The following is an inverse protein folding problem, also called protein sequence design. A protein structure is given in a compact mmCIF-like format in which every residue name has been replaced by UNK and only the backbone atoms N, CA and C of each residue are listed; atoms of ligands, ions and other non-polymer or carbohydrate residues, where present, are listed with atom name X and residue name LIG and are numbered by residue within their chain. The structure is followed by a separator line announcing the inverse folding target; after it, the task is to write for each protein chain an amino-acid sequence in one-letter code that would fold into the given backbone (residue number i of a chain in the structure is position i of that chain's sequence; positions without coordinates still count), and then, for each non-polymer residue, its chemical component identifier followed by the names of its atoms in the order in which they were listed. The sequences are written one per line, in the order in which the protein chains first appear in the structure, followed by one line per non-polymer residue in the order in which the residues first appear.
data_IF_509406947959
#
_entry.id   IF_509406947959
#
_cell.length_a   1.000
_cell.length_b   1.000
_cell.length_c   1.000
_cell.angle_alpha   90.00
_cell.angle_beta   90.00
_cell.angle_gamma   90.00
#
_symmetry.space_group_name_H-M   'P 1'
#
loop_
_entity.id
_entity.type
_entity.pdbx_description
1 polymer ?
#
# COMPACT_ATOMS: atom_id res chain seq x y z
N UNK A 1 -61.10 23.07 -21.78
CA UNK A 1 -60.13 23.05 -22.04
C UNK A 1 -59.74 22.18 -22.62
N UNK A 2 -59.58 21.95 -24.11
CA UNK A 2 -59.16 20.41 -24.56
C UNK A 2 -57.79 20.51 -24.43
N UNK A 3 -56.61 20.10 -23.52
CA UNK A 3 -55.61 20.12 -23.98
C UNK A 3 -55.06 18.76 -25.10
N UNK A 4 -54.13 19.33 -26.09
CA UNK A 4 -54.09 18.94 -27.28
C UNK A 4 -52.80 17.74 -26.91
N UNK A 5 -52.84 16.62 -27.34
CA UNK A 5 -52.25 15.62 -26.98
C UNK A 5 -50.85 15.43 -28.00
N UNK A 6 -50.47 16.46 -28.41
CA UNK A 6 -49.02 16.57 -28.70
C UNK A 6 -48.32 17.41 -28.09
N UNK A 7 -48.99 18.11 -27.12
CA UNK A 7 -48.03 18.87 -26.14
C UNK A 7 -47.64 17.81 -24.57
N UNK A 8 -48.61 16.29 -24.59
CA UNK A 8 -47.82 15.59 -23.64
C UNK A 8 -46.73 15.14 -23.85
N UNK A 9 -46.98 14.69 -25.54
CA UNK A 9 -45.80 13.84 -25.97
C UNK A 9 -44.33 14.40 -25.63
N UNK A 10 -44.65 15.67 -26.40
CA UNK A 10 -42.86 16.65 -25.87
C UNK A 10 -42.69 16.59 -24.45
N UNK A 11 -43.33 16.68 -23.50
CA UNK A 11 -43.06 16.58 -22.14
C UNK A 11 -42.92 15.74 -21.61
N UNK A 12 -43.07 14.32 -21.84
CA UNK A 12 -42.73 12.60 -21.70
C UNK A 12 -41.92 12.77 -22.07
N UNK A 13 -41.45 12.89 -23.37
CA UNK A 13 -39.36 12.81 -24.30
C UNK A 13 -38.90 13.61 -23.29
N UNK A 14 -39.11 15.48 -22.77
CA UNK A 14 -37.90 15.92 -22.34
C UNK A 14 -37.95 15.25 -20.84
N UNK A 15 -38.78 14.78 -20.48
CA UNK A 15 -38.22 13.80 -19.03
C UNK A 15 -37.56 12.75 -19.28
N UNK A 16 -37.93 11.86 -20.08
CA UNK A 16 -37.48 10.68 -20.46
C UNK A 16 -35.67 11.15 -20.65
N UNK A 17 -35.76 12.19 -21.86
CA UNK A 17 -33.98 12.62 -22.03
C UNK A 17 -33.46 12.98 -21.01
N UNK A 18 -34.50 13.72 -20.08
CA UNK A 18 -33.55 13.81 -18.17
C UNK A 18 -33.39 12.54 -17.93
N UNK A 19 -33.94 11.68 -17.58
CA UNK A 19 -33.35 10.46 -16.43
C UNK A 19 -32.93 9.74 -17.33
N UNK A 20 -32.74 9.81 -18.60
CA UNK A 20 -31.45 8.45 -19.29
C UNK A 20 -30.32 10.16 -19.10
N UNK A 21 -30.24 10.76 -19.18
CA UNK A 21 -28.72 12.17 -18.81
C UNK A 21 -28.58 11.62 -17.69
N UNK A 22 -29.51 11.44 -16.61
CA UNK A 22 -29.30 11.28 -15.22
C UNK A 22 -28.87 10.28 -14.47
N UNK A 23 -29.69 9.03 -15.67
CA UNK A 23 -28.86 8.09 -15.16
C UNK A 23 -27.36 7.54 -15.98
N UNK A 24 -26.64 8.71 -16.69
CA UNK A 24 -25.86 8.07 -17.74
C UNK A 24 -24.63 9.11 -16.82
N UNK A 25 -24.91 9.92 -16.25
CA UNK A 25 -24.33 10.66 -15.38
C UNK A 25 -24.40 9.97 -14.10
N UNK A 26 -24.91 9.01 -13.81
CA UNK A 26 -25.34 8.39 -12.57
C UNK A 26 -24.64 7.03 -12.57
N UNK A 27 -23.95 6.28 -13.75
CA UNK A 27 -23.23 5.75 -14.44
C UNK A 27 -21.97 6.17 -14.37
N UNK A 28 -21.43 7.01 -13.69
CA UNK A 28 -20.21 7.07 -13.00
C UNK A 28 -20.01 5.69 -11.98
N UNK A 29 -18.94 4.95 -12.95
CA UNK A 29 -18.48 3.87 -12.64
C UNK A 29 -18.21 3.92 -11.10
N UNK A 30 -18.88 3.14 -10.05
CA UNK A 30 -18.65 3.26 -9.23
C UNK A 30 -17.31 3.57 -8.45
N UNK A 31 -17.34 4.25 -7.34
CA UNK A 31 -16.18 5.11 -7.02
C UNK A 31 -15.11 3.97 -6.40
N UNK A 32 -14.18 4.05 -7.32
CA UNK A 32 -12.93 2.29 -6.54
C UNK A 32 -12.57 2.47 -5.18
N UNK A 33 -13.43 2.26 -4.51
CA UNK A 33 -12.80 2.44 -2.70
C UNK A 33 -11.54 2.16 -2.68
N UNK A 34 -10.51 2.97 -2.07
CA UNK A 34 -9.41 3.23 -1.63
C UNK A 34 -9.11 1.79 -0.86
N UNK A 35 -8.03 1.55 -1.29
CA UNK A 35 -7.30 0.02 -0.33
C UNK A 35 -6.67 0.41 0.52
N UNK A 36 -6.99 -0.04 2.03
CA UNK A 36 -5.96 -0.11 2.63
C UNK A 36 -5.60 -1.63 3.18
N UNK A 37 -4.37 -2.23 3.01
CA UNK A 37 -3.92 -3.51 2.67
C UNK A 37 -3.04 -3.26 4.12
N UNK A 38 -2.18 -4.24 4.15
CA UNK A 38 -1.30 -5.29 4.91
C UNK A 38 -0.90 -6.20 4.25
N UNK A 39 0.39 -6.43 4.04
CA UNK A 39 1.12 -7.61 3.70
C UNK A 39 1.49 -8.48 5.27
N UNK A 40 1.12 -9.80 5.12
CA UNK A 40 1.32 -10.39 6.42
C UNK A 40 1.58 -11.92 6.12
N UNK A 41 2.89 -11.58 5.45
CA UNK A 41 3.52 -12.91 5.03
C UNK A 41 4.26 -14.14 6.54
N UNK A 42 4.57 -13.02 7.77
CA UNK A 42 4.76 -13.99 8.80
C UNK A 42 3.48 -14.19 9.56
N UNK A 43 2.45 -14.24 9.93
CA UNK A 43 1.50 -14.24 10.38
C UNK A 43 1.45 -15.99 10.58
N UNK A 44 1.41 -16.48 10.11
CA UNK A 44 1.41 -18.24 10.00
C UNK A 44 2.45 -18.58 10.98
N UNK A 45 3.63 -18.41 10.47
CA UNK A 45 4.84 -19.01 11.08
C UNK A 45 4.60 -18.22 12.70
N UNK A 46 4.48 -17.22 13.17
CA UNK A 46 3.94 -16.70 14.24
C UNK A 46 3.41 -17.58 15.05
N UNK A 47 1.92 -17.76 14.20
CA UNK A 47 0.81 -18.68 15.04
C UNK A 47 1.48 -19.65 15.55
N UNK A 48 1.74 -20.54 14.61
CA UNK A 48 2.43 -22.11 14.83
C UNK A 48 3.34 -22.05 15.22
N UNK A 49 3.86 -20.87 16.03
CA UNK A 49 4.95 -21.14 17.21
C UNK A 49 4.75 -20.47 18.50
N UNK A 50 3.00 -20.56 18.57
CA UNK A 50 2.58 -19.76 20.04
C UNK A 50 2.49 -18.89 20.04
N UNK A 51 3.22 -17.61 19.20
CA UNK A 51 2.64 -16.33 18.79
C UNK A 51 1.23 -15.79 19.37
N UNK A 52 1.02 -14.94 19.94
CA UNK A 52 -0.56 -14.17 20.09
C UNK A 52 -0.81 -12.38 19.91
N UNK A 53 -1.76 -12.25 19.58
CA UNK A 53 -1.94 -10.54 19.12
C UNK A 53 -3.14 -10.04 19.72
N UNK A 54 -3.19 -9.17 21.03
CA UNK A 54 -4.06 -8.84 21.34
C UNK A 54 -4.15 -7.31 21.31
N UNK A 55 -6.13 -6.94 21.06
CA UNK A 55 -6.96 -6.15 20.70
C UNK A 55 -6.12 -5.03 21.78
N UNK A 56 -6.45 -3.98 21.76
CA UNK A 56 -6.76 -3.04 22.55
C UNK A 56 -7.34 -2.95 24.22
N UNK A 57 -7.96 -3.71 24.20
CA UNK A 57 -8.51 -4.57 25.76
C UNK A 57 -7.83 -5.56 26.17
N UNK A 58 -6.71 -5.88 25.25
CA UNK A 58 -5.96 -6.92 25.62
C UNK A 58 -6.46 -8.57 25.85
N UNK A 59 -7.45 -8.87 24.93
CA UNK A 59 -7.94 -9.74 24.33
C UNK A 59 -6.95 -10.50 22.96
N UNK A 60 -6.93 -11.81 23.08
CA UNK A 60 -6.29 -12.40 22.12
C UNK A 60 -6.86 -12.34 20.39
N UNK A 61 -6.23 -11.97 19.95
CA UNK A 61 -7.12 -11.80 18.61
C UNK A 61 -5.87 -12.40 17.35
N UNK A 62 -6.50 -12.61 15.80
CA UNK A 62 -6.01 -12.81 15.23
C UNK A 62 -5.41 -11.44 14.66
N UNK A 63 -4.06 -11.59 14.15
CA UNK A 63 -3.82 -10.26 13.63
C UNK A 63 -4.73 -9.28 12.61
N UNK A 64 -4.58 -9.97 11.69
CA UNK A 64 -5.29 -9.07 10.66
C UNK A 64 -6.98 -9.28 11.05
N UNK A 65 -7.51 -9.91 12.13
CA UNK A 65 -9.31 -9.22 12.54
C UNK A 65 -8.60 -8.25 13.59
N UNK A 66 -7.58 -7.45 14.15
CA UNK A 66 -7.16 -6.74 15.14
C UNK A 66 -7.34 -5.69 13.75
N UNK A 67 -6.53 -5.47 13.11
CA UNK A 67 -6.69 -4.70 11.74
C UNK A 67 -7.53 -4.05 11.14
N UNK A 68 -8.50 -5.62 10.84
CA UNK A 68 -9.98 -5.43 10.78
C UNK A 68 -10.56 -4.68 11.33
N UNK A 69 -10.35 -4.25 12.36
CA UNK A 69 -11.05 -3.60 13.56
C UNK A 69 -10.64 -2.28 13.36
N UNK A 70 -9.28 -1.83 12.68
CA UNK A 70 -8.82 -0.67 12.57
C UNK A 70 -9.39 0.06 11.33
N UNK A 71 -9.88 -1.19 10.07
CA UNK A 71 -10.37 -0.18 8.87
C UNK A 71 -9.53 -1.15 8.09
N UNK A 72 -8.37 -1.99 8.37
CA UNK A 72 -7.49 -2.84 6.83
C UNK A 72 -8.59 -3.49 6.14
N UNK A 73 -8.23 -3.53 5.37
CA UNK A 73 -9.64 -3.98 3.94
C UNK A 73 -8.78 -5.07 3.50
N UNK A 74 -7.73 -5.26 3.37
CA UNK A 74 -6.72 -6.44 2.29
C UNK A 74 -5.49 -7.16 3.27
N UNK A 75 -5.64 -8.40 2.69
CA UNK A 75 -4.81 -8.63 3.11
C UNK A 75 -3.96 -9.66 2.11
N UNK A 76 -2.73 -9.08 2.04
CA UNK A 76 -1.60 -9.66 0.89
C UNK A 76 -0.48 -10.50 1.09
N UNK A 77 -0.48 -11.50 0.74
CA UNK A 77 0.86 -12.34 0.91
C UNK A 77 1.37 -12.87 -0.46
N UNK A 78 2.30 -12.75 -0.53
CA UNK A 78 3.80 -13.57 -1.35
C UNK A 78 3.73 -15.13 -1.58
N UNK A 79 3.51 -15.50 -2.45
CA UNK A 79 3.59 -17.12 -3.10
C UNK A 79 4.79 -17.09 -4.03
N UNK A 80 5.17 -18.32 -3.39
CA UNK A 80 6.73 -19.14 -4.25
C UNK A 80 6.20 -19.62 -5.19
N UNK A 81 6.89 -20.04 -6.27
CA UNK A 81 7.20 -21.66 -7.04
C UNK A 81 7.18 -22.28 -6.37
N UNK A 82 8.24 -22.82 -5.44
CA UNK A 82 8.21 -23.96 -4.05
C UNK A 82 7.13 -24.16 -3.75
N UNK A 83 6.58 -25.63 -4.02
CA UNK A 83 5.84 -26.14 -3.33
C UNK A 83 5.17 -26.30 -1.58
N UNK A 84 6.83 -25.76 -1.33
CA UNK A 84 6.76 -26.55 0.19
C UNK A 84 7.25 -24.92 1.15
N UNK A 85 7.04 -25.22 2.55
CA UNK A 85 7.10 -23.95 3.27
C UNK A 85 7.14 -22.55 3.67
N UNK A 86 7.39 -21.57 4.55
CA UNK A 86 6.72 -20.40 4.16
C UNK A 86 6.51 -19.73 2.87
N UNK A 87 5.72 -19.02 2.61
CA UNK A 87 5.71 -18.51 1.10
C UNK A 87 4.76 -19.61 0.21
N UNK A 88 4.75 -20.72 0.45
CA UNK A 88 3.92 -21.57 -0.63
C UNK A 88 2.31 -21.73 -0.20
N UNK A 89 1.69 -22.28 -1.78
CA UNK A 89 0.43 -22.14 -1.47
C UNK A 89 -0.69 -22.53 -0.56
N UNK A 90 -0.14 -23.66 -0.07
CA UNK A 90 -0.86 -24.40 1.46
C UNK A 90 -0.22 -23.50 2.40
N UNK A 91 0.74 -22.60 2.56
CA UNK A 91 0.81 -21.63 3.37
C UNK A 91 0.32 -20.88 3.34
N UNK A 92 0.43 -19.98 2.67
CA UNK A 92 -0.48 -18.75 2.41
C UNK A 92 -2.53 -18.80 2.27
N UNK A 93 -2.74 -19.99 1.76
CA UNK A 93 -3.93 -20.77 1.99
C UNK A 93 -4.55 -20.83 3.50
N UNK A 94 -3.50 -21.36 4.43
CA UNK A 94 -3.99 -20.99 5.51
C UNK A 94 -4.06 -19.76 6.10
N UNK A 95 -3.01 -18.90 5.36
CA UNK A 95 -3.31 -17.80 5.94
C UNK A 95 -4.56 -17.24 6.26
N UNK A 96 -4.60 -16.94 4.44
CA UNK A 96 -5.66 -16.13 4.32
C UNK A 96 -7.59 -16.73 4.69
N UNK A 97 -7.63 -18.20 4.54
CA UNK A 97 -8.28 -19.13 5.53
C UNK A 97 -8.89 -18.26 6.80
N UNK A 98 -7.70 -17.98 7.57
CA UNK A 98 -7.91 -17.45 8.95
C UNK A 98 -8.29 -15.79 9.06
N UNK A 99 -7.36 -15.08 8.17
CA UNK A 99 -7.75 -13.60 7.80
C UNK A 99 -8.98 -13.15 6.91
N UNK A 100 -9.35 -14.17 6.59
CA UNK A 100 -10.83 -14.40 5.72
C UNK A 100 -12.27 -14.74 6.88
N UNK A 101 -11.92 -15.47 8.06
CA UNK A 101 -12.88 -14.98 8.59
C UNK A 101 -13.14 -13.63 9.38
N UNK A 102 -12.27 -12.71 9.43
CA UNK A 102 -12.61 -11.06 9.83
C UNK A 102 -12.88 -10.36 8.57
N UNK A 103 -12.82 -10.94 7.65
CA UNK A 103 -13.53 -10.23 6.38
C UNK A 103 -12.86 -9.30 5.79
N UNK A 104 -11.51 -9.45 5.87
CA UNK A 104 -10.55 -9.00 4.68
C UNK A 104 -10.19 -9.71 3.48
N UNK A 105 -10.30 -9.17 2.45
CA UNK A 105 -10.24 -9.59 1.30
C UNK A 105 -8.80 -9.76 0.41
N UNK A 106 -8.92 -11.56 0.11
CA UNK A 106 -7.13 -11.29 0.21
C UNK A 106 -7.04 -10.79 -0.90
N UNK A 107 -5.13 -11.09 -1.05
CA UNK A 107 -4.98 -10.19 -2.09
C UNK A 107 -3.21 -11.27 -2.59
N UNK A 108 -2.73 -11.20 -3.55
CA UNK A 108 -1.59 -12.15 -3.95
C UNK A 108 -0.38 -11.30 -4.53
N UNK A 109 0.93 -11.95 -4.07
CA UNK A 109 2.04 -11.47 -4.56
C UNK A 109 2.49 -12.65 -5.18
N UNK A 110 2.86 -12.94 -6.53
CA UNK A 110 3.06 -14.46 -7.28
C UNK A 110 4.59 -13.80 -7.49
N UNK A 111 5.71 -13.98 -6.63
CA UNK A 111 6.93 -14.09 -6.55
C UNK A 111 7.70 -14.35 -8.39
N UNK A 112 6.94 -15.51 -8.81
CA UNK A 112 7.69 -16.03 -9.93
C UNK A 112 9.23 -15.93 -9.40
N UNK A 113 9.56 -17.25 -8.25
CA UNK A 113 10.97 -17.31 -8.20
C UNK A 113 10.35 -18.49 -6.69
N UNK A 114 11.39 -19.21 -6.45
CA UNK A 114 11.57 -19.97 -5.17
C UNK A 114 11.85 -19.40 -3.60
N UNK A 115 12.37 -17.77 -3.92
CA UNK A 115 12.43 -17.20 -2.64
C UNK A 115 11.59 -16.14 -2.56
N UNK A 116 11.52 -14.97 -1.60
CA UNK A 116 11.01 -14.06 -1.77
C UNK A 116 11.63 -12.70 -2.27
N UNK A 117 10.99 -12.25 -3.24
CA UNK A 117 11.92 -11.08 -4.22
C UNK A 117 11.78 -9.94 -3.79
N UNK A 118 13.17 -9.06 -4.52
CA UNK A 118 12.82 -7.68 -3.56
C UNK A 118 13.94 -7.24 -5.36
N UNK A 119 13.83 -6.09 -5.34
CA UNK A 119 14.98 -5.10 -6.08
C UNK A 119 16.05 -5.86 -6.37
N UNK A 120 16.78 -6.69 -5.76
CA UNK A 120 18.23 -7.17 -6.12
C UNK A 120 17.81 -8.76 -5.63
N UNK A 121 16.53 -9.61 -5.48
CA UNK A 121 16.32 -10.76 -5.58
C UNK A 121 15.48 -10.76 -6.71
N UNK A 122 15.73 -11.85 -7.78
CA UNK A 122 15.20 -12.10 -8.23
C UNK A 122 15.38 -13.09 -9.21
N UNK A 123 15.70 -14.48 -8.62
CA UNK A 123 16.01 -15.89 -8.80
C UNK A 123 15.00 -16.71 -9.50
N UNK A 124 15.81 -17.12 -10.79
CA UNK A 124 14.74 -18.47 -11.03
C UNK A 124 14.19 -19.29 -10.62
N UNK A 125 13.09 -19.94 -10.10
CA UNK A 125 12.69 -20.90 -9.56
C UNK A 125 13.62 -22.15 -10.21
N UNK A 126 13.83 -22.68 -9.54
CA UNK A 126 15.04 -24.18 -9.79
C UNK A 126 14.20 -25.04 -10.64
N UNK A 127 13.19 -25.41 -10.99
CA UNK A 127 12.01 -25.85 -11.91
C UNK A 127 12.42 -25.47 -13.21
N UNK A 128 12.25 -23.99 -13.57
CA UNK A 128 12.93 -23.64 -14.58
C UNK A 128 13.85 -22.73 -14.95
N UNK A 129 15.24 -23.38 -14.51
CA UNK A 129 16.62 -22.68 -14.33
C UNK A 129 16.80 -22.74 -15.79
N UNK A 130 16.69 -23.79 -16.25
CA UNK A 130 17.32 -24.27 -17.74
C UNK A 130 16.24 -23.97 -18.59
N UNK A 131 14.97 -23.25 -18.56
CA UNK A 131 14.14 -23.36 -19.25
C UNK A 131 13.87 -22.08 -20.35
N UNK A 132 14.00 -22.38 -21.55
CA UNK A 132 13.98 -20.94 -22.57
C UNK A 132 13.34 -19.82 -22.17
N UNK A 133 12.92 -18.91 -22.96
CA UNK A 133 12.34 -17.91 -22.46
C UNK A 133 10.72 -17.95 -22.73
N UNK A 134 10.16 -18.23 -24.33
CA UNK A 134 9.17 -19.28 -24.10
C UNK A 134 8.64 -20.04 -23.17
N UNK A 135 9.56 -20.79 -22.53
CA UNK A 135 9.25 -22.11 -22.11
C UNK A 135 8.89 -21.55 -20.62
N UNK A 136 9.78 -20.52 -19.92
CA UNK A 136 9.49 -19.70 -18.69
C UNK A 136 8.32 -18.93 -18.55
N UNK A 137 8.39 -18.38 -20.06
CA UNK A 137 6.87 -17.29 -19.76
C UNK A 137 5.24 -18.85 -19.82
N UNK A 138 5.57 -19.88 -20.72
CA UNK A 138 4.55 -20.75 -20.41
C UNK A 138 4.20 -21.09 -18.82
N UNK A 139 5.65 -21.40 -18.46
CA UNK A 139 5.36 -22.21 -16.60
C UNK A 139 4.68 -20.85 -15.25
N UNK A 140 5.00 -19.69 -15.86
CA UNK A 140 4.64 -18.59 -15.55
C UNK A 140 3.26 -18.77 -15.40
N UNK A 141 2.66 -18.35 -16.55
CA UNK A 141 1.25 -18.39 -17.19
C UNK A 141 0.77 -19.97 -16.30
N UNK A 142 0.95 -21.05 -16.66
CA UNK A 142 0.39 -22.16 -16.06
C UNK A 142 0.52 -22.52 -14.18
N UNK A 143 1.50 -21.88 -13.71
CA UNK A 143 1.98 -21.25 -12.28
C UNK A 143 0.69 -20.18 -11.75
N UNK A 144 0.37 -18.76 -12.28
CA UNK A 144 -0.75 -17.96 -12.55
C UNK A 144 -1.78 -18.92 -12.12
N UNK A 145 -2.40 -19.56 -13.04
CA UNK A 145 -3.86 -20.04 -13.83
C UNK A 145 -4.08 -20.95 -12.23
N UNK A 146 -2.59 -21.92 -12.26
CA UNK A 146 -3.28 -23.20 -10.69
C UNK A 146 -3.22 -22.34 -9.51
N UNK A 147 -2.55 -20.94 -8.97
CA UNK A 147 -2.57 -20.54 -8.28
C UNK A 147 -4.42 -20.00 -8.08
N UNK A 148 -4.84 -18.87 -9.07
CA UNK A 148 -6.14 -18.52 -9.59
C UNK A 148 -7.42 -20.05 -9.00
N UNK A 149 -6.89 -20.87 -9.71
CA UNK A 149 -7.61 -22.45 -9.30
C UNK A 149 -7.63 -22.50 -8.56
N UNK A 150 -6.83 -23.05 -7.43
CA UNK A 150 -6.74 -23.36 -6.40
C UNK A 150 -7.19 -22.33 -5.14
N UNK A 151 -7.41 -21.43 -5.32
CA UNK A 151 -7.40 -20.04 -4.12
C UNK A 151 -9.74 -20.52 -4.87
N UNK A 152 -9.88 -20.39 -5.85
CA UNK A 152 -11.38 -20.37 -6.22
C UNK A 152 -11.99 -21.91 -5.59
N UNK A 153 -11.07 -22.74 -5.84
CA UNK A 153 -11.83 -24.08 -5.55
C UNK A 153 -11.79 -24.31 -3.95
N UNK A 154 -11.14 -23.50 -3.30
CA UNK A 154 -10.80 -22.84 -1.59
C UNK A 154 -12.02 -22.27 -1.16
N UNK A 155 -12.97 -22.06 -1.90
CA UNK A 155 -13.79 -20.78 -2.10
C UNK A 155 -13.39 -19.35 -1.30
N UNK A 156 -11.91 -18.98 -1.83
CA UNK A 156 -11.71 -17.78 -1.08
C UNK A 156 -11.17 -16.94 -3.19
N UNK A 157 -11.86 -15.37 -2.96
CA UNK A 157 -11.92 -14.73 -3.75
C UNK A 157 -10.68 -13.95 -3.87
N UNK A 158 -9.81 -13.93 -4.13
CA UNK A 158 -8.26 -12.85 -4.45
C UNK A 158 -9.05 -11.98 -5.05
N UNK A 159 -9.16 -10.22 -4.87
CA UNK A 159 -9.14 -9.35 -5.47
C UNK A 159 -7.91 -8.88 -6.32
N UNK A 160 -6.50 -8.79 -5.53
CA UNK A 160 -5.84 -8.18 -5.88
C UNK A 160 -4.42 -8.91 -6.41
N UNK A 161 -3.48 -9.14 -7.23
CA UNK A 161 -2.65 -10.06 -7.83
C UNK A 161 -1.65 -9.06 -8.40
N UNK A 162 -0.36 -9.14 -7.32
CA UNK A 162 0.94 -8.40 -7.70
C UNK A 162 1.46 -9.69 -8.81
N UNK A 163 1.86 -9.22 -10.07
CA UNK A 163 2.97 -9.99 -10.52
C UNK A 163 4.38 -9.83 -10.64
N UNK A 164 4.80 -10.46 -10.18
CA UNK A 164 5.97 -10.37 -9.59
C UNK A 164 6.34 -9.39 -8.11
N UNK A 165 7.45 -9.10 -8.12
CA UNK A 165 7.72 -8.21 -6.71
C UNK A 165 8.73 -7.14 -6.64
N UNK A 166 8.86 -5.90 -6.57
CA UNK A 166 9.95 -5.05 -7.30
C UNK A 166 10.45 -5.61 -8.10
N UNK A 167 9.97 -5.75 -9.46
CA UNK A 167 10.63 -6.71 -10.67
C UNK A 167 11.43 -5.50 -11.55
N UNK A 168 11.89 -3.98 -10.93
CA UNK A 168 12.76 -3.35 -11.58
C UNK A 168 14.10 -3.79 -12.26
N UNK A 169 14.74 -4.70 -11.96
CA UNK A 169 15.69 -5.14 -12.27
C UNK A 169 16.05 -6.64 -13.67
N UNK A 170 14.74 -7.34 -12.49
CA UNK A 170 15.01 -8.93 -13.01
C UNK A 170 13.06 -8.88 -13.03
N UNK A 171 12.74 -10.21 -13.34
CA UNK A 171 11.99 -11.45 -13.16
C UNK A 171 12.00 -12.73 -13.17
N UNK A 172 11.87 -13.67 -12.25
CA UNK A 172 12.17 -15.27 -12.77
C UNK A 172 13.07 -15.79 -13.13
N UNK A 173 14.75 -14.72 -12.77
CA UNK A 173 15.87 -14.80 -13.20
C UNK A 173 16.24 -14.24 -14.61
N UNK A 174 15.38 -13.38 -15.63
CA UNK A 174 15.60 -12.56 -16.79
C UNK A 174 16.05 -11.45 -16.16
N UNK A 175 17.17 -10.64 -16.52
CA UNK A 175 17.18 -8.99 -16.81
C UNK A 175 16.28 -8.16 -17.29
N UNK A 176 15.98 -7.47 -16.80
CA UNK A 176 15.33 -6.70 -17.56
C UNK A 176 16.24 -5.61 -18.51
N UNK A 177 17.29 -5.44 -18.11
CA UNK A 177 18.54 -4.70 -18.85
C UNK A 177 18.81 -5.38 -20.22
N UNK A 178 19.28 -6.87 -19.98
CA UNK A 178 19.31 -7.80 -21.12
C UNK A 178 18.30 -8.32 -21.98
N UNK A 179 17.71 -8.46 -21.41
CA UNK A 179 16.50 -9.13 -22.35
C UNK A 179 14.93 -8.42 -22.03
N UNK A 180 14.67 -7.41 -21.95
CA UNK A 180 13.04 -6.85 -21.32
C UNK A 180 12.06 -7.49 -21.96
N UNK A 181 12.19 -7.75 -23.28
CA UNK A 181 11.16 -8.84 -24.32
C UNK A 181 11.11 -9.58 -23.36
N UNK A 182 11.85 -10.56 -23.09
CA UNK A 182 11.44 -11.59 -22.47
C UNK A 182 11.16 -11.41 -21.19
N UNK A 183 11.89 -10.54 -20.50
CA UNK A 183 10.54 -10.80 -18.94
C UNK A 183 9.09 -9.90 -19.12
N UNK A 184 9.61 -9.05 -20.02
CA UNK A 184 7.45 -8.70 -20.55
C UNK A 184 6.67 -9.99 -21.41
N UNK A 185 7.09 -11.45 -21.50
CA UNK A 185 6.60 -12.53 -21.68
C UNK A 185 6.08 -13.03 -20.69
N UNK A 186 7.33 -13.60 -19.66
CA UNK A 186 6.87 -13.98 -18.52
C UNK A 186 5.83 -13.17 -18.00
N UNK A 187 5.67 -11.99 -17.52
CA UNK A 187 4.89 -10.78 -16.74
C UNK A 187 3.48 -11.32 -17.53
N UNK A 188 3.60 -10.98 -18.76
CA UNK A 188 2.54 -11.07 -19.99
C UNK A 188 1.33 -12.65 -19.52
N UNK A 189 1.99 -13.70 -19.75
CA UNK A 189 1.96 -14.94 -19.64
C UNK A 189 1.10 -15.63 -18.19
N UNK A 190 1.61 -14.23 -17.17
CA UNK A 190 1.14 -15.11 -15.81
C UNK A 190 -0.29 -14.09 -15.60
N UNK A 191 -0.12 -12.45 -16.18
CA UNK A 191 -0.99 -11.91 -16.13
C UNK A 191 -2.25 -12.09 -16.85
N UNK A 192 -2.56 -12.50 -18.03
CA UNK A 192 -2.80 -13.26 -18.89
C UNK A 192 -3.99 -14.55 -18.30
N UNK A 193 -2.99 -14.69 -17.66
CA UNK A 193 -3.48 -16.23 -17.35
C UNK A 193 -4.55 -15.88 -15.92
N UNK A 194 -3.97 -14.86 -15.17
CA UNK A 194 -4.65 -14.06 -14.23
C UNK A 194 -6.18 -13.62 -14.23
N UNK A 195 -6.16 -12.65 -15.75
CA UNK A 195 -7.25 -12.15 -16.05
C UNK A 195 -8.20 -13.43 -16.95
N UNK A 196 -7.67 -14.72 -17.04
CA UNK A 196 -8.42 -15.12 -17.80
C UNK A 196 -9.06 -16.15 -16.54
N UNK A 197 -8.87 -16.52 -15.72
CA UNK A 197 -9.42 -17.13 -14.74
C UNK A 197 -9.91 -16.50 -13.63
N UNK A 198 -9.77 -15.14 -13.00
CA UNK A 198 -10.07 -14.30 -12.25
C UNK A 198 -10.34 -12.88 -12.73
N UNK A 199 -11.56 -12.74 -13.82
CA UNK A 199 -11.60 -11.87 -14.17
C UNK A 199 -12.26 -10.78 -14.41
N UNK A 200 -12.39 -10.65 -12.37
CA UNK A 200 -13.22 -10.01 -11.37
C UNK A 200 -12.12 -9.19 -10.47
N UNK A 201 -10.44 -9.99 -10.80
CA UNK A 201 -10.03 -9.55 -9.68
C UNK A 201 -8.57 -8.67 -10.65
N UNK A 202 -8.16 -7.69 -9.83
CA UNK A 202 -6.91 -6.63 -10.19
C UNK A 202 -5.74 -7.26 -10.34
N UNK A 203 -5.08 -6.80 -11.67
CA UNK A 203 -3.63 -6.98 -11.89
C UNK A 203 -2.89 -5.79 -11.47
N UNK A 204 -1.73 -6.03 -10.92
CA UNK A 204 -0.90 -4.89 -10.33
C UNK A 204 0.62 -5.25 -10.81
N UNK A 205 1.51 -4.45 -11.29
CA UNK A 205 2.97 -4.30 -11.77
C UNK A 205 3.68 -3.94 -10.55
N UNK A 206 4.60 -4.43 -10.06
CA UNK A 206 4.82 -3.50 -8.89
C UNK A 206 6.91 -3.65 -8.77
N UNK A 207 7.05 -2.00 -8.56
CA UNK A 207 8.50 -1.81 -8.95
C UNK A 207 8.99 -1.04 -7.72
N UNK A 208 10.22 -1.30 -6.90
CA UNK A 208 10.61 -1.06 -6.08
C UNK A 208 11.49 1.17 -5.80
N UNK A 209 12.00 0.85 -7.21
CA UNK A 209 12.41 1.68 -7.36
C UNK A 209 12.20 3.65 -7.86
N UNK A 210 11.00 3.20 -6.83
CA UNK A 210 10.18 4.40 -7.19
C UNK A 210 10.34 6.28 -7.77
N UNK A 211 11.48 6.46 -6.86
CA UNK A 211 12.86 7.43 -7.07
C UNK A 211 13.41 7.76 -8.38
N UNK A 212 13.49 6.69 -9.01
CA UNK A 212 13.41 6.54 -10.44
C UNK A 212 12.45 6.82 -11.22
N UNK A 213 11.82 7.90 -11.18
CA UNK A 213 10.37 8.31 -11.80
C UNK A 213 10.24 8.10 -13.20
N UNK A 214 11.05 8.53 -13.99
CA UNK A 214 11.25 8.06 -15.53
C UNK A 214 11.31 6.99 -16.25
N UNK A 215 12.40 5.92 -15.48
CA UNK A 215 12.45 4.60 -15.42
C UNK A 215 10.82 4.00 -14.96
N UNK A 216 10.38 3.82 -13.98
CA UNK A 216 9.13 3.36 -13.89
C UNK A 216 7.91 3.83 -14.54
N UNK A 217 8.17 5.11 -15.54
CA UNK A 217 7.03 5.51 -16.20
C UNK A 217 6.95 4.60 -17.32
N UNK A 218 8.55 4.94 -17.78
CA UNK A 218 8.53 3.73 -18.94
C UNK A 218 8.51 2.44 -18.79
N UNK A 219 8.92 1.67 -18.03
CA UNK A 219 7.97 0.16 -17.38
C UNK A 219 6.66 0.06 -17.41
N UNK A 220 5.80 1.03 -16.66
CA UNK A 220 4.64 0.67 -17.13
C UNK A 220 3.84 1.28 -18.60
N UNK A 221 4.32 2.14 -19.17
CA UNK A 221 4.18 1.90 -20.59
C UNK A 221 4.45 1.29 -21.50
N UNK A 222 5.89 0.57 -21.18
CA UNK A 222 6.08 -0.31 -22.51
C UNK A 222 5.54 -1.31 -21.94
N UNK A 223 5.00 -1.92 -20.67
CA UNK A 223 4.68 -3.14 -20.35
C UNK A 223 2.85 -3.47 -21.08
N UNK A 224 2.44 -1.76 -21.51
CA UNK A 224 1.21 -1.59 -21.62
C UNK A 224 1.17 -1.89 -23.22
N UNK A 225 2.03 -1.15 -23.49
CA UNK A 225 1.98 -1.10 -25.10
C UNK A 225 2.56 -2.55 -25.45
N UNK A 226 3.33 -3.41 -24.80
CA UNK A 226 3.28 -4.87 -25.42
C UNK A 226 1.98 -5.63 -25.03
N UNK A 227 1.09 -5.26 -24.10
CA UNK A 227 -0.13 -5.25 -24.01
C UNK A 227 -0.28 -6.42 -22.55
N UNK A 228 0.51 -6.18 -22.08
CA UNK A 228 0.64 -6.83 -20.16
C UNK A 228 -0.92 -6.26 -20.26
N UNK A 229 -1.91 -6.64 -19.89
CA UNK A 229 -3.02 -5.87 -18.87
C UNK A 229 -3.05 -5.88 -17.75
N UNK A 230 -3.12 -4.75 -16.98
CA UNK A 230 -2.36 -3.94 -15.63
C UNK A 230 -3.56 -3.16 -15.03
N UNK A 231 -3.87 -3.14 -13.84
CA UNK A 231 -5.15 -2.17 -13.60
C UNK A 231 -4.05 -1.53 -12.54
N UNK A 232 -2.98 -1.89 -12.24
CA UNK A 232 -2.58 -0.93 -11.11
C UNK A 232 -1.12 -0.66 -11.30
N UNK A 233 -0.24 0.39 -10.86
CA UNK A 233 1.43 0.89 -11.08
C UNK A 233 1.43 0.20 -9.07
N UNK A 234 2.36 -0.58 -9.26
CA UNK A 234 2.73 -0.45 -7.29
C UNK A 234 3.67 -0.39 -7.34
N UNK A 235 4.24 0.30 -6.43
CA UNK A 235 5.08 1.52 -6.10
C UNK A 235 5.58 0.65 -4.44
N UNK A 236 6.28 0.49 -4.27
CA UNK A 236 7.33 0.17 -2.88
C UNK A 236 7.98 1.33 -2.05
N UNK A 237 7.69 1.92 -1.07
CA UNK A 237 8.58 2.97 -0.02
C UNK A 237 8.76 2.92 1.29
N UNK A 238 9.78 2.56 1.83
CA UNK A 238 10.78 2.75 2.74
C UNK A 238 11.28 3.87 2.92
N UNK A 239 10.99 5.11 3.88
CA UNK A 239 11.75 6.12 4.25
C UNK A 239 13.12 5.49 5.08
N UNK A 240 13.40 4.90 5.24
CA UNK A 240 15.18 4.41 6.20
C UNK A 240 15.65 3.73 5.10
N UNK A 241 15.57 3.34 4.06
CA UNK A 241 16.52 3.03 2.70
C UNK A 241 17.15 3.82 2.00
N UNK A 242 18.54 4.23 1.85
CA UNK A 242 19.24 4.88 1.11
C UNK A 242 19.02 4.05 -0.37
N UNK A 243 18.61 5.31 -1.14
CA UNK A 243 18.58 4.83 -2.37
C UNK A 243 19.36 5.44 -3.38
N UNK A 244 19.63 4.72 -4.28
CA UNK A 244 21.14 5.09 -5.65
C UNK A 244 21.03 6.36 -6.01
N UNK A 245 22.19 6.90 -6.03
CA UNK A 245 22.41 8.17 -6.68
C UNK A 245 22.01 9.42 -5.41
N UNK A 246 21.69 9.14 -4.36
CA UNK A 246 22.02 10.22 -3.16
C UNK A 246 20.26 10.87 -3.48
N UNK A 247 19.29 10.43 -3.93
CA UNK A 247 18.31 11.07 -4.19
C UNK A 247 17.93 11.64 -2.42
N UNK A 248 18.02 12.58 -2.19
CA UNK A 248 17.82 13.48 -1.39
C UNK A 248 16.49 12.55 -0.63
N UNK A 249 16.86 12.74 1.12
CA UNK A 249 16.03 11.91 1.85
C UNK A 249 14.52 12.33 1.10
N UNK A 250 14.22 10.33 1.01
CA UNK A 250 13.05 10.25 0.74
C UNK A 250 11.80 10.35 2.05
N UNK A 251 10.98 11.55 1.48
CA UNK A 251 10.04 12.35 2.01
C UNK A 251 8.78 11.59 1.41
N UNK A 252 7.11 11.49 2.30
CA UNK A 252 6.07 11.44 1.49
C UNK A 252 5.80 12.43 0.56
N UNK A 253 6.20 13.34 0.41
CA UNK A 253 5.71 14.56 -0.22
C UNK A 253 6.65 14.27 -1.54
N UNK A 254 7.92 13.79 -1.74
CA UNK A 254 8.32 13.41 -2.62
C UNK A 254 8.16 12.17 -3.32
N UNK A 255 7.59 11.14 -2.65
CA UNK A 255 6.84 9.71 -2.95
C UNK A 255 5.54 9.86 -3.83
N UNK A 256 4.75 11.07 -2.99
CA UNK A 256 3.68 11.50 -3.74
C UNK A 256 3.48 12.28 -5.24
N UNK A 257 4.56 13.19 -5.76
CA UNK A 257 4.52 13.76 -6.62
C UNK A 257 5.11 12.46 -7.54
N UNK A 258 6.09 11.69 -7.40
CA UNK A 258 7.11 10.53 -7.82
C UNK A 258 5.55 10.18 -8.21
N UNK A 259 4.59 9.47 -7.67
CA UNK A 259 3.47 8.45 -8.45
C UNK A 259 2.13 9.27 -9.18
N UNK A 260 2.40 10.78 -8.66
CA UNK A 260 1.60 11.01 -9.57
C UNK A 260 1.91 11.25 -11.18
N UNK A 261 3.26 11.38 -11.08
CA UNK A 261 3.86 11.71 -12.75
C UNK A 261 3.85 10.64 -13.16
N UNK A 262 4.45 9.49 -12.15
CA UNK A 262 4.10 8.11 -13.21
C UNK A 262 2.94 7.56 -13.33
N UNK A 263 1.89 7.54 -12.83
CA UNK A 263 0.42 7.65 -13.03
C UNK A 263 -0.05 8.32 -14.39
N UNK A 264 0.34 9.77 -14.14
CA UNK A 264 0.34 10.23 -15.28
C UNK A 264 0.99 10.01 -16.53
N UNK A 265 2.87 9.03 -16.82
CA UNK A 265 3.19 9.16 -17.94
C UNK A 265 3.07 7.56 -18.09
N UNK A 266 1.73 6.29 -17.20
CA UNK A 266 1.79 4.98 -17.58
C UNK A 266 0.08 5.17 -17.94
N UNK A 267 -0.55 6.42 -17.83
CA UNK A 267 -2.01 5.69 -17.85
C UNK A 267 -3.20 4.64 -16.20
N UNK A 268 -1.68 4.39 -15.57
CA UNK A 268 -2.18 3.50 -14.51
C UNK A 268 -2.52 4.11 -12.98
N UNK A 269 -3.63 3.73 -12.55
CA UNK A 269 -3.59 4.26 -11.05
C UNK A 269 -2.77 3.59 -10.00
N UNK A 270 -2.31 4.37 -9.04
CA UNK A 270 -0.79 3.95 -8.25
C UNK A 270 -1.69 3.25 -6.93
N UNK A 271 -0.70 2.19 -6.52
CA UNK A 271 -1.17 1.76 -5.21
C UNK A 271 0.36 1.47 -4.50
N UNK A 272 0.46 1.72 -3.03
CA UNK A 272 1.22 1.84 -2.48
C UNK A 272 1.80 0.27 -1.77
N UNK A 273 2.88 -0.26 -2.55
CA UNK A 273 2.54 -1.97 -2.30
C UNK A 273 3.28 -3.06 -1.21
N UNK A 274 4.14 -1.58 -0.59
CA UNK A 274 5.12 -2.19 0.65
C UNK A 274 5.30 -0.72 1.13
N UNK A 275 4.83 -0.70 2.43
CA UNK A 275 5.79 0.42 3.07
C UNK A 275 5.26 0.32 5.04
N UNK A 276 6.79 0.35 5.22
CA UNK A 276 6.67 0.72 6.90
C UNK A 276 7.56 1.31 7.53
N UNK A 277 7.55 2.16 8.59
CA UNK A 277 8.09 3.33 9.14
C UNK A 277 8.34 2.29 10.45
N UNK A 278 9.72 2.44 11.20
CA UNK A 278 10.33 2.07 12.49
C UNK A 278 9.78 2.96 13.67
N UNK A 279 9.71 2.49 14.38
CA UNK A 279 9.52 3.08 16.02
C UNK A 279 10.43 2.76 16.99
N UNK A 280 11.96 2.13 16.55
CA UNK A 280 12.87 2.00 17.03
C UNK A 280 14.28 2.75 16.35
N UNK A 281 15.48 3.10 16.98
CA UNK A 281 16.52 3.24 16.20
C UNK A 281 17.54 1.97 15.98
N UNK A 282 17.14 0.96 16.24
CA UNK A 282 18.15 0.00 15.88
C UNK A 282 18.23 -0.38 14.69
N UNK A 283 19.32 -0.09 13.64
CA UNK A 283 19.10 -0.50 12.28
C UNK A 283 19.23 -0.12 11.55
N UNK A 284 18.63 1.23 11.75
CA UNK A 284 18.25 2.53 10.70
C UNK A 284 18.86 3.57 10.56
N UNK A 285 19.57 4.18 10.05
CA UNK A 285 19.71 5.52 9.96
C UNK A 285 18.91 6.67 10.23
N UNK A 286 19.20 7.16 11.23
CA UNK A 286 17.79 8.13 11.23
C UNK A 286 17.84 8.94 10.41
N UNK A 287 16.29 9.44 9.69
CA UNK A 287 16.14 10.41 8.96
C UNK A 287 14.99 10.42 8.48
N UNK A 288 14.13 11.48 9.27
CA UNK A 288 13.13 12.22 9.12
C UNK A 288 13.04 13.17 10.73
N UNK A 289 13.40 14.35 10.58
CA UNK A 289 13.08 15.42 12.16
C UNK A 289 11.73 15.87 12.67
N UNK A 290 11.05 15.32 10.93
CA UNK A 290 9.39 15.24 11.55
C UNK A 290 8.74 14.00 12.05
N UNK A 291 9.51 12.67 11.90
CA UNK A 291 8.98 11.66 12.61
C UNK A 291 9.88 10.68 13.46
N UNK A 292 10.02 11.04 14.49
CA UNK A 292 11.38 10.85 15.47
C UNK A 292 10.75 9.07 15.08
N UNK A 293 12.33 8.10 15.60
CA UNK A 293 11.94 6.77 15.54
C UNK A 293 11.40 6.05 16.82
N UNK A 294 9.94 6.59 16.97
CA UNK A 294 9.53 6.37 18.44
C UNK A 294 8.01 5.83 18.01
N UNK A 295 7.16 4.92 18.47
CA UNK A 295 5.92 4.61 18.36
C UNK A 295 4.96 5.75 18.18
N UNK A 296 5.00 6.83 18.60
CA UNK A 296 4.62 8.31 18.59
C UNK A 296 5.12 8.71 16.80
N UNK A 297 5.91 8.87 16.44
CA UNK A 297 6.47 9.00 15.21
C UNK A 297 6.20 8.08 14.17
N UNK A 298 6.16 7.09 14.60
CA UNK A 298 5.84 6.02 12.86
C UNK A 298 4.14 6.10 13.54
N UNK A 299 3.22 6.28 14.60
CA UNK A 299 1.94 6.36 14.05
C UNK A 299 1.78 7.76 13.31
N UNK A 300 2.25 9.05 13.55
CA UNK A 300 2.38 10.28 12.90
C UNK A 300 2.64 10.26 11.41
N UNK A 301 3.64 9.75 10.90
CA UNK A 301 4.29 8.94 9.73
C UNK A 301 2.77 8.39 8.89
N UNK A 302 2.91 7.29 9.79
CA UNK A 302 1.40 6.71 9.03
C UNK A 302 0.29 7.46 8.79
N UNK A 303 -0.05 8.02 9.43
CA UNK A 303 -1.62 8.87 9.77
C UNK A 303 -0.95 10.08 8.08
N UNK A 304 0.07 10.53 8.01
CA UNK A 304 0.25 11.41 7.09
C UNK A 304 0.07 10.66 5.80
N UNK A 305 1.06 10.01 5.49
CA UNK A 305 1.09 8.90 4.79
C UNK A 305 -0.08 8.30 3.85
N UNK A 306 -0.75 7.65 4.83
CA UNK A 306 -1.91 7.36 4.32
C UNK A 306 -2.91 8.52 3.83
N UNK A 307 -2.71 9.66 4.58
CA UNK A 307 -4.03 11.27 4.24
C UNK A 307 -3.27 11.45 3.01
N UNK A 308 -2.37 11.61 2.74
CA UNK A 308 -1.39 11.76 1.54
C UNK A 308 -2.35 10.96 0.21
N UNK A 309 -1.30 9.55 0.41
CA UNK A 309 -2.13 8.73 -0.78
C UNK A 309 -3.93 9.09 -0.79
N UNK A 310 -4.72 8.84 0.25
CA UNK A 310 -5.87 8.83 0.31
C UNK A 310 -6.20 10.36 -0.64
N UNK A 311 -5.80 11.23 0.02
CA UNK A 311 -6.02 12.78 -0.85
C UNK A 311 -5.43 13.16 -2.17
N UNK A 312 -4.31 12.19 -2.79
CA UNK A 312 -3.87 12.07 -3.90
C UNK A 312 -4.84 11.34 -4.99
N UNK A 313 -5.21 11.89 -6.19
CA UNK A 313 -6.19 11.28 -7.00
C UNK A 313 -5.43 10.68 -7.90
N UNK A 314 -4.40 10.17 -8.04
CA UNK A 314 -3.42 9.02 -8.59
C UNK A 314 -3.56 7.69 -7.79
N UNK A 315 -3.42 8.42 -6.77
CA UNK A 315 -3.30 6.65 -5.66
C UNK A 315 -4.55 5.81 -5.37
N UNK A 316 -4.63 5.10 -5.08
CA UNK A 316 -6.10 4.31 -4.82
C UNK A 316 -5.82 2.99 -3.98
N UNK A 317 -4.20 3.18 -3.56
CA UNK A 317 -4.15 2.02 -1.85
C UNK A 317 -2.90 2.47 -1.32
N UNK A 318 -2.56 1.90 -0.19
CA UNK A 318 -1.40 1.78 0.47
C UNK A 318 -1.42 -0.02 1.04
N UNK A 319 -0.76 -0.23 1.43
CA UNK A 319 -0.15 -1.56 2.16
C UNK A 319 0.83 -1.35 3.18
N UNK A 320 0.85 -1.77 3.96
CA UNK A 320 1.45 -1.64 5.38
C UNK A 320 2.74 -2.89 5.26
N UNK A 321 3.87 -3.00 5.06
CA UNK A 321 4.12 -4.21 5.33
C UNK A 321 4.83 -4.93 6.74
N UNK A 322 4.06 -6.17 6.78
CA UNK A 322 4.64 -7.12 7.67
C UNK A 322 4.24 -6.32 8.95
N UNK A 323 3.36 -5.41 9.67
CA UNK A 323 2.64 -5.36 10.64
C UNK A 323 2.52 -6.23 12.12
N UNK A 324 2.40 -7.78 11.90
CA UNK A 324 2.24 -8.43 12.44
C UNK A 324 3.59 -8.92 13.26
N UNK A 325 4.93 -8.69 12.60
CA UNK A 325 6.30 -9.20 12.89
C UNK A 325 7.18 -8.72 13.84
N UNK A 326 6.31 -8.91 15.33
CA UNK A 326 7.08 -8.54 15.83
C UNK A 326 8.28 -8.93 16.84
N UNK A 327 8.88 -10.06 16.23
CA UNK A 327 9.66 -10.93 16.52
C UNK A 327 11.21 -10.92 15.46
N UNK A 328 10.75 -10.71 13.97
CA UNK A 328 11.29 -10.94 12.89
C UNK A 328 12.32 -10.02 12.58
N UNK A 329 12.41 -9.88 10.69
CA UNK A 329 13.75 -8.99 10.58
C UNK A 329 12.27 -7.39 10.47
N UNK A 330 11.09 -7.60 10.45
CA UNK A 330 10.04 -5.89 10.59
C UNK A 330 9.95 -5.64 12.10
N UNK A 331 10.06 -6.34 13.01
CA UNK A 331 10.28 -5.67 14.56
C UNK A 331 10.56 -4.48 14.82
N UNK A 332 10.88 -3.83 14.13
CA UNK A 332 10.98 -2.16 14.56
C UNK A 332 10.05 -1.60 14.07
N UNK A 333 9.28 -1.73 12.83
CA UNK A 333 8.67 -1.26 11.96
C UNK A 333 6.91 -2.16 12.32
N UNK A 334 7.23 -2.88 13.08
CA UNK A 334 6.14 -3.76 13.62
C UNK A 334 4.97 -2.67 13.94
N UNK A 335 3.40 -3.16 14.25
CA UNK A 335 2.63 -2.34 14.53
C UNK A 335 2.06 -2.99 16.02
N UNK A 336 2.53 -4.59 15.97
CA UNK A 336 2.59 -4.99 17.60
C UNK A 336 3.81 -5.01 18.63
N UNK A 337 3.93 -4.28 19.70
CA UNK A 337 4.59 -4.57 20.87
C UNK A 337 5.59 -6.24 20.86
N UNK A 338 6.32 -5.96 21.37
CA UNK A 338 7.21 -7.57 21.54
C UNK A 338 6.49 -8.42 22.27
N UNK A 339 5.06 -7.92 23.56
CA UNK A 339 4.01 -9.24 23.44
C UNK A 339 2.93 -9.39 23.13
N UNK A 340 3.34 -8.55 21.82
CA UNK A 340 2.08 -8.88 20.83
C UNK A 340 0.63 -7.73 20.79
N UNK A 341 0.88 -6.84 21.95
CA UNK A 341 -0.49 -6.02 22.24
C UNK A 341 -0.57 -4.84 20.48
N UNK A 342 -1.04 -4.59 20.30
CA UNK A 342 -1.48 -3.47 19.39
C UNK A 342 -0.79 -2.08 19.45
N UNK A 343 0.43 -1.68 19.09
CA UNK A 343 0.46 -0.13 19.39
C UNK A 343 -0.09 0.78 18.51
N UNK A 344 0.40 1.92 19.22
CA UNK A 344 -0.60 3.47 19.12
C UNK A 344 -0.96 2.98 17.30
N UNK A 345 0.42 3.42 16.51
CA UNK A 345 0.45 3.24 15.63
C UNK A 345 -0.78 2.62 14.58
N UNK A 346 -1.54 1.59 15.34
CA UNK A 346 -2.46 0.93 14.66
C UNK A 346 -4.19 1.68 14.49
N UNK A 347 -3.45 2.46 15.50
CA UNK A 347 -5.15 3.30 14.75
C UNK A 347 -4.83 4.26 13.87
N UNK A 348 -3.79 4.52 13.04
CA UNK A 348 -3.94 5.26 12.16
C UNK A 348 -4.63 5.00 11.12
N UNK A 349 -5.19 3.81 10.77
CA UNK A 349 -5.98 3.24 9.64
C UNK A 349 -7.60 3.54 9.66
N UNK A 350 -7.83 4.37 11.29
CA UNK A 350 -9.24 5.24 11.48
C UNK A 350 -8.91 7.13 11.21
N UNK A 351 -7.52 7.32 11.80
CA UNK A 351 -7.63 8.15 12.45
C UNK A 351 -7.31 9.44 10.70
N UNK A 352 -6.71 8.53 9.78
CA UNK A 352 -6.17 9.05 8.43
C UNK A 352 -7.48 9.72 7.60
N UNK A 353 -8.87 9.23 7.80
CA UNK A 353 -9.88 9.62 7.11
C UNK A 353 -11.01 10.83 8.04
N UNK A 354 -10.89 10.73 9.26
CA UNK A 354 -11.42 11.51 10.30
C UNK A 354 -10.73 13.28 9.57
N UNK A 355 -11.98 13.69 9.01
CA UNK A 355 -11.71 15.18 8.39
C UNK A 355 -11.30 16.10 9.28
N UNK A 356 -9.49 15.63 9.15
CA UNK A 356 -8.60 16.54 10.48
C UNK A 356 -9.35 16.35 11.83
N UNK A 357 -8.74 15.72 12.68
CA UNK A 357 -7.67 15.62 13.88
C UNK A 357 -7.54 17.18 13.65
N UNK A 358 -8.17 18.20 14.36
CA UNK A 358 -8.25 19.55 13.67
C UNK A 358 -6.86 20.04 13.64
N UNK A 359 -6.56 20.43 12.61
CA UNK A 359 -4.94 21.01 12.05
C UNK A 359 -4.65 21.99 13.98
N UNK A 360 -5.53 22.63 13.92
CA UNK A 360 -5.93 23.39 15.81
C UNK A 360 -6.00 22.27 16.61
N UNK A 361 -6.74 20.81 16.71
CA UNK A 361 -6.74 20.21 18.18
C UNK A 361 -5.09 19.70 17.38
N UNK A 362 -4.11 19.32 16.85
CA UNK A 362 -3.30 18.84 16.72
C UNK A 362 -2.34 19.68 17.25
N UNK A 363 -2.13 21.03 16.72
CA UNK A 363 -1.13 22.29 17.03
C UNK A 363 -1.44 23.04 18.91
N UNK A 364 -2.84 22.12 19.48
CA UNK A 364 -3.23 22.45 20.40
C UNK A 364 -2.91 21.37 21.42
N UNK A 365 -2.82 20.53 21.18
CA UNK A 365 -2.63 19.05 21.49
C UNK A 365 -0.93 19.40 22.03
N UNK A 366 0.14 19.64 20.48
CA UNK A 366 0.99 20.01 20.63
C UNK A 366 1.82 21.06 21.32
N UNK A 367 1.12 22.02 21.46
CA UNK A 367 1.07 23.18 22.72
C UNK A 367 1.01 23.02 23.95
N UNK A 368 -0.01 22.28 24.07
CA UNK A 368 -0.34 21.30 25.60
C UNK A 368 0.57 20.49 25.99
N UNK A 369 1.48 19.85 25.08
CA UNK A 369 2.50 18.96 25.37
C UNK A 369 3.66 20.13 25.79
N UNK A 370 3.93 20.95 24.56
CA UNK A 370 5.04 22.08 25.12
C UNK A 370 5.34 22.32 26.18
N UNK A 371 4.06 23.09 26.82
CA UNK A 371 3.98 24.17 27.87
C UNK A 371 3.83 23.11 29.68
N UNK A 372 4.01 21.76 29.38
CA UNK A 372 4.41 20.68 30.83
C UNK A 372 5.93 20.61 30.46
N UNK A 373 6.42 20.54 29.50
CA UNK A 373 7.95 19.93 29.01
C UNK A 373 8.63 21.00 29.57
N UNK A 374 9.33 21.44 30.78
CA UNK A 374 9.70 22.99 31.45
C UNK A 374 11.10 23.24 30.69
N UNK A 375 11.87 22.06 29.68
CA UNK A 375 13.30 22.45 29.88
C UNK A 375 13.64 23.37 28.48
N UNK A 376 12.85 23.34 27.67
CA UNK A 376 13.64 24.19 26.32
C UNK A 376 13.33 25.69 26.41
N UNK A 377 14.12 26.35 26.04
CA UNK A 377 14.35 28.10 25.96
C UNK A 377 13.21 28.37 25.23
N UNK A 378 12.26 29.11 26.33
CA UNK A 378 10.68 29.41 25.98
C UNK A 378 10.51 30.40 25.01
N UNK A 379 11.63 30.88 24.25
CA UNK A 379 11.36 32.10 23.36
C UNK A 379 10.97 31.44 21.86
N UNK A 380 11.88 30.53 21.48
CA UNK A 380 11.61 30.05 20.27
C UNK A 380 10.55 28.77 20.14
N UNK A 381 10.26 28.33 20.87
CA UNK A 381 9.25 27.91 21.46
C UNK A 381 7.70 28.54 20.79
N UNK A 382 7.84 29.12 21.84
CA UNK A 382 7.14 30.33 21.62
C UNK A 382 6.49 31.20 19.95
N UNK A 383 8.03 31.22 19.36
CA UNK A 383 7.83 31.53 18.50
C UNK A 383 7.52 30.53 17.23
N UNK A 384 7.56 29.30 17.37
CA UNK A 384 7.21 28.34 16.27
C UNK A 384 6.04 28.18 16.58
N UNK A 385 5.34 28.28 17.38
CA UNK A 385 3.75 28.43 18.34
C UNK A 385 2.95 29.60 17.66
N UNK A 386 3.33 30.90 17.94
CA UNK A 386 2.54 31.46 17.37
C UNK A 386 2.46 31.98 15.65
N UNK A 387 3.33 31.78 15.44
CA UNK A 387 3.74 31.19 13.59
C UNK A 387 2.78 29.90 13.50
N UNK A 388 2.61 28.89 13.72
CA UNK A 388 1.74 27.77 13.60
C UNK A 388 -0.03 28.59 13.65
N UNK A 389 0.09 29.24 14.72
CA UNK A 389 -1.51 29.55 15.23
C UNK A 389 -1.80 30.52 13.71
N UNK A 390 -0.71 31.80 13.62
CA UNK A 390 -1.02 32.75 12.62
C UNK A 390 -1.21 31.74 11.44
N UNK A 391 -0.61 31.26 11.11
CA UNK A 391 -0.79 29.96 9.47
C UNK A 391 -1.98 29.21 9.75
N UNK A 392 -2.71 28.42 10.16
CA UNK A 392 -3.93 27.69 10.82
C UNK A 392 -5.06 29.05 10.39
N UNK A 393 -4.83 30.38 11.00
CA UNK A 393 -5.69 31.57 11.06
C UNK A 393 -5.71 32.04 9.54
N UNK A 394 -4.53 31.67 8.57
CA UNK A 394 -4.49 32.38 7.33
C UNK A 394 -4.94 30.95 6.49
N UNK A 395 -5.13 29.94 6.57
CA UNK A 395 -5.60 28.84 5.97
C UNK A 395 -3.98 27.74 5.45
N UNK A 396 -3.53 28.31 6.21
CA UNK A 396 -2.17 27.71 5.74
C UNK A 396 -1.68 26.42 7.09
N UNK A 397 -2.70 25.38 6.55
CA UNK A 397 -2.64 24.20 6.82
C UNK A 397 -1.45 23.49 7.83
N UNK A 398 -0.85 23.20 6.58
CA UNK A 398 0.25 21.96 6.18
C UNK A 398 1.47 22.76 6.57
N UNK A 399 1.71 24.19 6.56
CA UNK A 399 2.47 25.06 6.99
C UNK A 399 2.36 25.14 8.14
N UNK A 400 1.35 25.25 9.15
CA UNK A 400 0.91 25.09 10.58
C UNK A 400 1.37 23.58 11.36
N UNK A 401 0.79 22.98 10.86
CA UNK A 401 1.42 21.45 11.29
C UNK A 401 2.85 21.14 11.22
N UNK A 402 3.96 21.97 10.03
CA UNK A 402 5.12 22.00 10.32
C UNK A 402 5.53 22.37 11.67
N UNK A 403 4.89 23.45 11.85
CA UNK A 403 5.69 24.43 12.97
C UNK A 403 5.06 23.83 14.02
N UNK A 404 3.99 23.49 14.17
CA UNK A 404 3.48 23.11 15.41
C UNK A 404 4.32 21.87 15.86
N UNK A 405 4.96 20.84 15.05
CA UNK A 405 5.60 19.41 15.13
C UNK A 405 6.87 20.15 15.52
N UNK A 406 7.39 21.03 15.03
CA UNK A 406 8.80 21.78 15.17
C UNK A 406 8.94 22.03 16.73
N UNK A 407 7.95 22.33 17.12
CA UNK A 407 7.38 23.17 18.78
C UNK A 407 7.26 21.57 19.56
N UNK A 408 6.77 21.25 19.07
CA UNK A 408 6.40 19.59 20.05
C UNK A 408 8.19 18.72 20.06
N UNK A 409 8.59 18.43 19.08
CA UNK A 409 9.66 18.02 18.99
C UNK A 409 10.74 18.93 19.49
N UNK A 410 11.45 20.28 19.73
CA UNK A 410 12.18 21.14 20.84
C UNK A 410 11.67 21.05 22.00
N UNK A 411 10.32 20.55 22.22
CA UNK A 411 9.74 20.45 23.96
C UNK A 411 10.36 19.08 24.22
N UNK A 412 10.57 18.35 23.24
CA UNK A 412 11.08 16.63 23.69
C UNK A 412 12.40 16.63 23.87
N UNK A 413 13.16 17.28 23.23
CA UNK A 413 14.66 17.71 23.90
C UNK A 413 15.29 18.72 25.03
#
# INVERSE_FOLDING_TARGET
MKIRPKNILFTAAFFALFALLYLLMRSGGAEQEFIIGARSDNAGLMYDSGMKWFDGDGVPKEAMAILREKGVTHSLSGIKVSPQGKDSFDYVLKNFLRAAKSGVIPGVVLYLSDQECSVDIQGSPLLWSTYPGGEKAFAAGVFAKNITRDFKSAGLRVKLYSIGCDTDLAVCGVSMKDDRTKAFEIIKAAAASVRKNAPRSKIMLSLGRWFDTESCGDFFSSALEYGIEADYAGLSFYPQNSYENGASSPTIKNFILGAEKISAMSGLPVIVTGAAYPHSPAGVPANDPLYPLTEAGQRDWLIDMLAACYNSPAIKGFVYNLPEDYTGGAKDSALFSSKGEMLAAGDAFKAFREPVMNAFEYAEKAVSSAQAAKSASSAELKALMAEARFLLRDGSVEEAKFKARQAEYKALQ
#
